data_IF_227522312143
#
_entry.id   IF_227522312143
#
_cell.length_a   1.000
_cell.length_b   1.000
_cell.length_c   1.000
_cell.angle_alpha   90.00
_cell.angle_beta   90.00
_cell.angle_gamma   90.00
#
_symmetry.space_group_name_H-M   'P 1'
#
loop_
_entity.id
_entity.type
_entity.pdbx_description
1 polymer ?
#
# COMPACT_ATOMS: atom_id res chain seq x y z
N UNK A 1 -25.33 -42.28 -7.06
CA UNK A 1 -24.53 -42.10 -5.89
C UNK A 1 -23.78 -40.81 -6.06
N UNK A 2 -22.37 -41.09 -7.09
CA UNK A 2 -21.41 -39.62 -7.56
C UNK A 2 -21.91 -38.49 -7.95
N UNK A 3 -22.56 -38.56 -8.78
CA UNK A 3 -23.27 -36.87 -9.58
C UNK A 3 -24.76 -36.87 -8.31
N UNK A 4 -25.12 -37.28 -7.44
CA UNK A 4 -25.61 -37.23 -6.53
C UNK A 4 -25.19 -36.63 -5.39
N UNK A 5 -24.31 -37.00 -5.36
CA UNK A 5 -23.43 -36.01 -4.02
C UNK A 5 -22.66 -34.88 -4.27
N UNK A 6 -22.46 -34.93 -5.32
CA UNK A 6 -22.04 -33.71 -6.33
C UNK A 6 -23.36 -32.86 -6.30
N UNK A 7 -23.98 -33.20 -6.58
CA UNK A 7 -25.69 -31.81 -6.82
C UNK A 7 -25.84 -31.84 -5.27
N UNK A 8 -25.96 -32.70 -4.28
CA UNK A 8 -26.02 -32.10 -2.71
C UNK A 8 -25.04 -31.27 -2.35
N UNK A 9 -23.86 -31.57 -2.54
CA UNK A 9 -22.69 -30.69 -2.23
C UNK A 9 -23.02 -29.04 -3.25
N UNK A 10 -22.73 -29.25 -4.14
CA UNK A 10 -23.68 -28.41 -4.99
C UNK A 10 -24.88 -27.29 -4.61
N UNK A 11 -25.75 -28.17 -4.30
CA UNK A 11 -27.30 -27.57 -3.41
C UNK A 11 -27.00 -26.73 -2.19
N UNK A 12 -25.95 -27.04 -1.18
CA UNK A 12 -25.89 -27.08 0.13
C UNK A 12 -25.10 -25.16 -0.12
N UNK A 13 -24.43 -25.13 -0.65
CA UNK A 13 -23.01 -24.20 -1.12
C UNK A 13 -23.71 -22.80 -1.90
N UNK A 14 -24.72 -23.61 -3.18
CA UNK A 14 -25.42 -22.16 -3.46
C UNK A 14 -26.24 -20.95 -2.97
N UNK A 15 -26.83 -21.01 -1.14
CA UNK A 15 -27.07 -20.46 -0.43
C UNK A 15 -26.22 -20.21 0.42
N UNK A 16 -25.04 -20.14 0.29
CA UNK A 16 -24.01 -19.34 0.61
C UNK A 16 -23.30 -18.21 0.04
N UNK A 17 -23.32 -18.24 -1.28
CA UNK A 17 -23.49 -17.90 -2.59
C UNK A 17 -23.85 -16.04 -2.86
N UNK A 18 -24.39 -16.20 -2.31
CA UNK A 18 -25.51 -14.36 -2.63
C UNK A 18 -25.19 -13.41 -0.86
N UNK A 19 -24.20 -13.55 -0.72
CA UNK A 19 -23.54 -13.49 0.33
C UNK A 19 -21.97 -11.64 -0.39
N UNK A 20 -22.04 -10.98 0.15
CA UNK A 20 -20.80 -9.75 -0.57
C UNK A 20 -19.60 -10.69 -0.56
N UNK A 21 -19.22 -12.02 -0.15
CA UNK A 21 -17.78 -12.78 -0.56
C UNK A 21 -18.21 -13.73 -1.30
N UNK A 22 -19.59 -14.04 -1.87
CA UNK A 22 -19.93 -15.23 -2.81
C UNK A 22 -18.65 -15.57 -3.70
N UNK A 23 -17.67 -14.69 -4.45
CA UNK A 23 -17.00 -14.79 -5.37
C UNK A 23 -15.82 -15.71 -4.59
N UNK A 24 -15.34 -15.69 -3.51
CA UNK A 24 -14.44 -16.75 -2.66
C UNK A 24 -14.87 -17.70 -2.60
N UNK A 25 -16.43 -18.23 -2.22
CA UNK A 25 -17.00 -19.41 -1.76
C UNK A 25 -17.24 -20.15 -3.05
N UNK A 26 -17.48 -19.20 -4.30
CA UNK A 26 -17.66 -20.31 -5.19
C UNK A 26 -15.94 -20.77 -6.08
N UNK A 27 -15.24 -19.90 -5.58
CA UNK A 27 -13.71 -20.25 -5.76
C UNK A 27 -13.37 -21.56 -5.03
N UNK A 28 -13.91 -21.44 -4.16
CA UNK A 28 -13.35 -22.96 -3.00
C UNK A 28 -14.31 -24.22 -3.30
N UNK A 29 -15.85 -23.82 -3.77
CA UNK A 29 -16.55 -25.29 -4.66
C UNK A 29 -15.61 -25.64 -5.98
N UNK A 30 -15.46 -24.81 -6.59
CA UNK A 30 -14.84 -25.45 -7.95
C UNK A 30 -13.50 -25.79 -7.24
N UNK A 31 -12.55 -25.65 -6.36
CA UNK A 31 -11.83 -26.22 -5.98
C UNK A 31 -11.41 -27.74 -5.49
N UNK A 32 -12.60 -27.88 -4.65
CA UNK A 32 -13.06 -28.78 -3.80
C UNK A 32 -13.69 -30.11 -5.11
N UNK A 33 -14.22 -29.73 -6.47
CA UNK A 33 -14.63 -30.68 -7.04
C UNK A 33 -13.45 -30.77 -8.43
N UNK A 34 -12.29 -30.06 -8.28
CA UNK A 34 -11.42 -30.42 -8.85
C UNK A 34 -10.30 -31.29 -8.33
N UNK A 35 -10.16 -30.96 -6.92
CA UNK A 35 -9.13 -32.03 -5.89
C UNK A 35 -10.21 -33.62 -6.13
N UNK A 36 -11.84 -33.56 -6.19
CA UNK A 36 -12.11 -34.51 -6.24
C UNK A 36 -12.11 -35.10 -7.33
N UNK A 37 -12.28 -34.81 -8.55
CA UNK A 37 -11.48 -35.05 -10.00
C UNK A 37 -10.35 -35.72 -10.23
N UNK A 38 -9.10 -34.78 -9.68
CA UNK A 38 -7.86 -35.46 -9.40
C UNK A 38 -7.79 -36.49 -8.82
N UNK A 39 -8.24 -37.34 -7.66
CA UNK A 39 -7.98 -38.21 -7.11
C UNK A 39 -8.86 -39.42 -7.79
N UNK A 40 -9.49 -39.24 -8.68
CA UNK A 40 -9.87 -40.20 -9.16
C UNK A 40 -9.87 -40.46 -10.72
N UNK A 41 -8.88 -39.56 -10.70
CA UNK A 41 -8.30 -39.58 -11.92
C UNK A 41 -6.68 -40.39 -12.11
N UNK A 42 -6.08 -40.22 -10.91
CA UNK A 42 -4.97 -40.43 -10.84
C UNK A 42 -4.82 -42.14 -10.51
N UNK A 43 -6.14 -42.64 -10.70
CA UNK A 43 -6.76 -44.06 -10.76
C UNK A 43 -6.09 -44.73 -11.99
N UNK A 44 -6.62 -43.94 -13.32
CA UNK A 44 -6.83 -43.90 -14.60
C UNK A 44 -6.01 -43.60 -15.82
N UNK A 45 -5.04 -43.13 -15.37
CA UNK A 45 -4.00 -42.65 -16.45
C UNK A 45 -4.10 -41.27 -17.78
N UNK A 46 -4.64 -40.71 -17.08
CA UNK A 46 -5.60 -39.55 -18.09
C UNK A 46 -3.99 -38.52 -18.68
N UNK A 47 -4.45 -37.76 -20.00
CA UNK A 47 -4.12 -37.01 -20.74
C UNK A 47 -3.33 -35.71 -20.28
N UNK A 48 -2.75 -34.71 -21.17
CA UNK A 48 -1.97 -33.99 -20.70
C UNK A 48 -2.62 -32.29 -20.43
N UNK A 49 -4.17 -32.61 -20.48
CA UNK A 49 -5.25 -31.19 -20.18
C UNK A 49 -5.42 -31.90 -18.36
N UNK A 50 -5.26 -32.49 -17.77
CA UNK A 50 -5.77 -32.91 -16.20
C UNK A 50 -4.22 -32.70 -16.01
N UNK A 51 -3.14 -33.19 -16.05
CA UNK A 51 -1.60 -32.58 -16.15
C UNK A 51 -2.24 -31.26 -15.43
N UNK A 52 -2.44 -30.33 -16.67
CA UNK A 52 -2.30 -28.86 -16.46
C UNK A 52 -3.17 -28.45 -15.14
N UNK A 53 -4.92 -29.13 -15.19
CA UNK A 53 -5.50 -28.59 -14.18
C UNK A 53 -4.79 -29.25 -12.87
N UNK A 54 -4.04 -29.93 -12.38
CA UNK A 54 -3.43 -30.71 -11.24
C UNK A 54 -1.97 -29.32 -10.95
N UNK A 55 -1.75 -28.56 -11.87
CA UNK A 55 -0.90 -27.55 -11.67
C UNK A 55 -1.54 -26.60 -11.22
N UNK A 56 -2.38 -26.27 -12.27
CA UNK A 56 -3.13 -25.40 -11.23
C UNK A 56 -4.11 -25.44 -9.95
N UNK A 57 -4.47 -26.57 -9.67
CA UNK A 57 -4.69 -26.43 -8.50
C UNK A 57 -4.30 -26.56 -7.34
N UNK A 58 -2.49 -26.93 -7.39
CA UNK A 58 -1.95 -26.44 -6.37
C UNK A 58 -1.77 -24.98 -6.36
N UNK A 59 -1.11 -24.24 -7.58
CA UNK A 59 -1.08 -22.98 -7.10
C UNK A 59 -2.51 -22.75 -6.16
N UNK A 60 -3.63 -22.40 -6.83
CA UNK A 60 -5.21 -21.45 -5.96
C UNK A 60 -4.82 -22.56 -4.69
N UNK A 61 -4.34 -24.05 -4.17
CA UNK A 61 -4.21 -24.44 -2.97
C UNK A 61 -3.04 -23.23 -2.23
N UNK A 62 -1.94 -23.00 -2.72
CA UNK A 62 -0.89 -22.08 -2.26
C UNK A 62 -1.69 -20.55 -2.28
N UNK A 63 -1.92 -19.91 -2.81
CA UNK A 63 -2.66 -19.03 -2.76
C UNK A 63 -3.61 -18.67 -2.06
N UNK A 64 -4.73 -19.73 -1.52
CA UNK A 64 -5.66 -20.03 -0.66
C UNK A 64 -4.67 -20.14 0.78
N UNK A 65 -3.64 -20.93 0.77
CA UNK A 65 -2.82 -21.01 2.24
C UNK A 65 -2.78 -19.71 2.30
N UNK A 66 -1.77 -19.16 1.51
CA UNK A 66 -1.26 -17.36 1.80
C UNK A 66 -2.40 -16.37 1.73
N UNK A 67 -3.86 -16.53 1.24
CA UNK A 67 -5.06 -15.60 1.96
C UNK A 67 -5.45 -16.35 3.13
N UNK A 68 -5.48 -17.45 3.72
CA UNK A 68 -6.11 -17.78 4.97
C UNK A 68 -4.88 -17.51 5.88
N UNK A 69 -3.41 -17.43 5.81
CA UNK A 69 -2.84 -16.84 6.89
C UNK A 69 -3.19 -15.60 7.35
N UNK A 70 -3.83 -15.70 7.98
CA UNK A 70 -4.41 -14.56 9.07
C UNK A 70 -3.45 -13.33 9.00
N UNK A 71 -2.40 -13.74 9.08
CA UNK A 71 -0.98 -12.65 9.11
C UNK A 71 -0.97 -11.90 8.11
N UNK A 72 -1.26 -12.14 6.99
CA UNK A 72 -0.91 -11.36 6.11
C UNK A 72 -2.51 -10.11 6.23
N UNK A 73 -3.72 -10.85 6.63
CA UNK A 73 -4.26 -10.00 7.15
C UNK A 73 -4.35 -9.05 8.18
N UNK A 74 -3.63 -9.23 9.30
CA UNK A 74 -3.44 -8.68 10.10
C UNK A 74 -2.30 -7.69 9.71
N UNK A 75 -1.38 -8.14 8.64
CA UNK A 75 -0.60 -6.73 8.38
C UNK A 75 -0.80 -5.83 7.17
N UNK A 76 -2.09 -6.32 6.55
CA UNK A 76 -3.23 -5.08 6.45
C UNK A 76 -3.70 -4.53 6.63
N UNK A 77 -4.15 -5.05 7.79
CA UNK A 77 -5.17 -4.17 9.04
C UNK A 77 -3.74 -2.98 9.36
N UNK A 78 -2.55 -3.25 9.78
CA UNK A 78 -1.66 -2.40 10.68
C UNK A 78 -1.26 -1.66 9.17
N UNK A 79 -1.16 -1.83 8.20
CA UNK A 79 -0.60 -1.03 6.84
C UNK A 79 -1.81 0.00 6.44
N UNK A 80 -3.35 -0.98 6.73
CA UNK A 80 -4.74 0.05 6.74
C UNK A 80 -4.64 1.44 7.62
N UNK A 81 -4.35 1.26 8.78
CA UNK A 81 -3.90 2.39 9.92
C UNK A 81 -3.00 3.21 9.78
N UNK A 82 -2.00 2.68 9.08
CA UNK A 82 -0.68 3.82 8.79
C UNK A 82 -0.74 4.42 7.54
N UNK A 83 -1.93 4.03 6.56
CA UNK A 83 -2.44 4.78 5.44
C UNK A 83 -3.69 5.81 5.97
N UNK A 84 -4.14 5.43 6.77
CA UNK A 84 -5.31 6.41 7.53
C UNK A 84 -4.32 7.73 8.03
N UNK A 85 -3.42 7.24 8.73
CA UNK A 85 -2.24 8.49 9.31
C UNK A 85 -1.78 9.39 8.40
N UNK A 86 -1.44 8.78 7.24
CA UNK A 86 -0.47 9.40 6.60
C UNK A 86 -1.18 10.97 5.74
N UNK A 87 -2.48 11.07 5.63
CA UNK A 87 -3.01 12.30 4.96
C UNK A 87 -3.34 13.10 6.09
N UNK A 88 -3.26 12.71 7.95
CA UNK A 88 -2.93 13.46 8.52
C UNK A 88 -1.57 14.29 8.37
N UNK A 89 -0.49 13.75 8.98
CA UNK A 89 0.88 13.76 8.19
C UNK A 89 1.60 14.91 7.72
N UNK A 90 0.72 14.46 6.22
CA UNK A 90 0.56 15.40 5.21
C UNK A 90 0.38 16.69 5.48
N UNK A 91 -0.83 16.72 6.32
CA UNK A 91 -1.27 18.29 6.44
C UNK A 91 -0.13 18.83 7.60
N UNK A 92 0.00 17.93 8.43
CA UNK A 92 1.36 18.58 9.96
C UNK A 92 2.61 18.95 8.98
N UNK A 93 3.01 18.39 7.90
CA UNK A 93 4.31 18.52 7.43
C UNK A 93 4.08 20.13 6.28
N UNK A 94 2.83 19.95 5.71
CA UNK A 94 2.55 21.33 4.94
C UNK A 94 2.09 22.61 5.64
N UNK A 95 1.47 22.32 7.03
CA UNK A 95 1.44 23.25 8.36
C UNK A 95 3.03 23.56 8.66
N UNK A 96 3.74 23.10 9.00
CA UNK A 96 5.25 23.02 9.44
C UNK A 96 5.98 24.13 8.03
N UNK A 97 5.83 23.24 7.18
CA UNK A 97 6.97 24.01 5.99
C UNK A 97 5.92 25.43 5.58
N UNK A 98 4.90 25.88 5.62
CA UNK A 98 4.59 26.97 5.84
C UNK A 98 4.40 28.00 6.84
N UNK A 99 4.73 27.87 7.75
CA UNK A 99 5.44 28.72 8.99
C UNK A 99 6.86 28.50 8.52
N UNK A 100 7.76 27.67 8.94
CA UNK A 100 9.19 27.69 7.75
C UNK A 100 9.85 28.47 6.66
N UNK A 101 8.68 28.43 6.01
CA UNK A 101 8.65 29.30 4.76
C UNK A 101 8.88 30.56 5.24
N UNK A 102 7.24 30.97 6.32
CA UNK A 102 7.29 32.49 6.43
C UNK A 102 8.20 32.95 7.44
N UNK A 103 8.85 32.33 8.39
CA UNK A 103 9.89 33.09 8.84
C UNK A 103 11.27 32.84 7.94
N UNK A 104 11.57 32.22 6.89
CA UNK A 104 12.55 32.23 6.04
C UNK A 104 12.51 33.38 4.92
N UNK A 105 11.12 33.92 5.00
CA UNK A 105 11.32 35.23 3.94
C UNK A 105 11.35 36.52 5.16
N UNK A 106 10.70 36.24 6.01
CA UNK A 106 10.51 37.74 7.24
C UNK A 106 12.18 37.21 7.30
N UNK A 107 13.27 36.31 7.73
CA UNK A 107 14.56 37.11 7.63
C UNK A 107 15.14 37.29 6.44
N UNK A 108 14.90 36.69 5.69
CA UNK A 108 15.52 37.37 4.24
C UNK A 108 15.46 38.64 3.77
N UNK A 109 14.12 39.14 3.80
CA UNK A 109 13.24 40.33 3.38
C UNK A 109 14.17 41.21 4.84
N UNK A 110 14.11 40.85 5.87
CA UNK A 110 15.08 41.73 7.14
C UNK A 110 16.60 42.33 6.66
N UNK A 111 17.04 40.93 6.40
CA UNK A 111 18.84 41.43 5.39
C UNK A 111 18.46 42.28 4.54
N UNK A 112 18.02 42.23 3.76
CA UNK A 112 17.44 42.59 2.31
C UNK A 112 17.39 44.17 2.71
N UNK A 113 16.09 45.07 3.87
CA UNK A 113 15.96 45.79 4.30
C UNK A 113 17.35 46.64 5.12
N UNK A 114 17.93 45.72 5.71
CA UNK A 114 18.91 45.95 6.72
C UNK A 114 20.22 46.52 5.55
N UNK A 115 20.64 45.69 4.47
CA UNK A 115 21.80 45.80 3.03
C UNK A 115 21.27 47.25 2.60
N UNK A 116 20.37 47.89 2.43
CA UNK A 116 20.02 48.97 1.69
C UNK A 116 19.58 50.14 2.05
N UNK A 117 19.61 50.05 4.22
CA UNK A 117 19.73 50.81 4.80
C UNK A 117 21.78 51.41 5.11
N UNK A 118 21.78 51.02 4.32
CA UNK A 118 23.43 51.29 4.16
C UNK A 118 24.08 52.72 4.66
N UNK A 119 24.40 52.50 6.01
CA UNK A 119 25.27 53.83 7.11
C UNK A 119 26.19 52.88 7.02
N UNK A 120 27.69 53.20 5.95
CA UNK A 120 28.69 53.27 5.98
C UNK A 120 30.16 52.65 6.36
N UNK A 121 29.80 51.83 7.30
CA UNK A 121 30.67 51.52 9.05
C UNK A 121 30.55 50.19 9.08
N UNK A 122 30.25 48.99 8.18
CA UNK A 122 30.35 48.08 8.75
C UNK A 122 31.54 46.94 7.90
N UNK A 123 32.04 45.79 8.27
CA UNK A 123 33.13 44.75 7.64
C UNK A 123 32.29 44.05 6.87
N UNK A 124 32.83 44.12 5.49
CA UNK A 124 32.18 43.59 4.47
C UNK A 124 32.23 42.31 4.80
N UNK A 125 32.68 41.64 5.67
CA UNK A 125 32.91 39.85 5.97
C UNK A 125 31.61 39.67 6.86
N UNK A 126 31.01 40.93 7.93
CA UNK A 126 29.58 40.20 8.12
C UNK A 126 28.38 40.05 7.60
N UNK A 127 28.55 41.08 6.60
CA UNK A 127 27.79 41.32 5.62
C UNK A 127 27.49 39.64 4.94
N UNK A 128 28.70 39.58 3.69
CA UNK A 128 28.90 38.90 3.12
C UNK A 128 28.59 37.16 3.80
N UNK A 129 28.86 36.78 4.98
CA UNK A 129 28.92 35.93 5.94
C UNK A 129 26.84 35.59 6.20
N UNK A 130 26.24 36.85 6.27
CA UNK A 130 24.65 36.76 5.81
C UNK A 130 24.19 36.53 4.78
N UNK A 131 24.82 37.41 3.90
CA UNK A 131 24.47 36.60 2.56
C UNK A 131 24.59 35.77 2.39
N UNK A 132 25.63 34.94 2.44
CA UNK A 132 26.27 33.34 2.07
C UNK A 132 25.28 32.38 2.92
N UNK A 133 24.61 32.66 4.36
CA UNK A 133 23.98 31.82 5.07
C UNK A 133 22.44 32.24 4.91
N UNK A 134 21.48 33.47 4.37
CA UNK A 134 20.21 33.95 4.27
C UNK A 134 20.48 34.64 2.97
N UNK A 135 20.98 34.73 2.10
CA UNK A 135 21.03 35.05 0.41
C UNK A 135 19.91 34.70 -0.07
N UNK A 136 19.57 33.57 0.08
CA UNK A 136 18.31 32.63 -0.80
C UNK A 136 17.09 32.12 -0.08
N UNK A 137 15.86 32.27 -0.20
CA UNK A 137 14.95 31.56 0.83
C UNK A 137 14.79 30.27 0.55
N UNK A 138 15.76 29.58 -0.65
CA UNK A 138 15.98 27.80 0.00
C UNK A 138 17.26 27.85 0.76
N UNK A 139 18.05 28.63 0.88
CA UNK A 139 18.89 28.32 1.46
C UNK A 139 19.10 28.93 3.14
N UNK A 140 18.21 30.03 3.43
CA UNK A 140 17.32 30.06 4.98
C UNK A 140 16.13 29.22 4.78
N UNK A 141 15.40 28.18 4.06
CA UNK A 141 14.54 27.39 4.37
C UNK A 141 15.18 26.06 4.97
N UNK A 142 16.74 25.55 4.87
CA UNK A 142 17.40 24.41 5.06
C UNK A 142 18.28 24.90 6.28
N UNK A 143 18.46 26.20 7.17
CA UNK A 143 19.04 26.37 8.09
C UNK A 143 18.16 26.58 9.14
#
# INVERSE_FOLDING_TARGET
>A
FACELCLRLVALECAFFFSKDGSWNMLDGLLVVTTLAAIGLEGTGFDVSYVRLLRLSRVVRTLRVVRTVSFLYKFRAMLNAIASSIPSLVWALALIGSITFLFAISITQGIATYSNLDLTDRTNEQVNALHTFFGSTNMTLLT
#
